data_IF_842530580405
#
_entry.id   IF_842530580405
#
_cell.length_a   1.000
_cell.length_b   1.000
_cell.length_c   1.000
_cell.angle_alpha   90.00
_cell.angle_beta   90.00
_cell.angle_gamma   90.00
#
_symmetry.space_group_name_H-M   'P 1'
#
loop_
_entity.id
_entity.type
_entity.pdbx_description
1 polymer ?
#
# COMPACT_ATOMS: atom_id res chain seq x y z
N UNK A 1 18.39 -27.47 -24.15
CA UNK A 1 16.90 -26.75 -24.46
C UNK A 1 16.10 -27.20 -23.19
N UNK A 2 15.56 -28.76 -22.97
CA UNK A 2 14.51 -28.91 -21.85
C UNK A 2 15.13 -28.61 -20.34
N UNK A 3 16.07 -28.13 -20.10
CA UNK A 3 16.46 -27.80 -19.00
C UNK A 3 16.51 -26.24 -18.72
N UNK A 4 16.68 -25.73 -20.16
CA UNK A 4 16.63 -24.23 -19.81
C UNK A 4 14.83 -23.94 -19.55
N UNK A 5 14.03 -24.74 -20.02
CA UNK A 5 12.82 -24.99 -19.99
C UNK A 5 12.25 -24.57 -18.67
N UNK A 6 12.83 -26.00 -17.63
CA UNK A 6 12.49 -26.32 -16.85
C UNK A 6 12.96 -25.32 -15.70
N UNK A 7 14.48 -24.52 -15.44
CA UNK A 7 14.77 -23.32 -14.89
C UNK A 7 13.95 -22.27 -14.98
N UNK A 8 13.69 -22.02 -16.53
CA UNK A 8 12.49 -20.99 -16.46
C UNK A 8 11.03 -20.97 -16.01
N UNK A 9 10.43 -22.40 -15.69
CA UNK A 9 9.16 -22.66 -15.06
C UNK A 9 9.62 -22.89 -13.70
N UNK A 10 10.86 -22.55 -13.23
CA UNK A 10 11.19 -23.11 -11.98
C UNK A 10 11.37 -21.15 -11.16
N UNK A 11 11.40 -20.76 -12.06
CA UNK A 11 11.65 -18.77 -12.24
C UNK A 11 10.53 -18.21 -11.86
N UNK A 12 9.65 -18.55 -12.88
CA UNK A 12 7.89 -18.07 -12.72
C UNK A 12 8.04 -18.78 -11.64
N UNK A 13 7.65 -20.03 -11.01
CA UNK A 13 7.10 -20.38 -9.99
C UNK A 13 7.81 -19.37 -8.12
N UNK A 14 9.01 -19.22 -8.31
CA UNK A 14 9.73 -18.67 -7.72
C UNK A 14 8.93 -17.39 -7.98
N UNK A 15 9.18 -16.89 -8.47
CA UNK A 15 8.59 -15.26 -9.10
C UNK A 15 7.41 -15.27 -8.33
N UNK A 16 6.49 -15.98 -8.63
CA UNK A 16 5.18 -16.20 -8.04
C UNK A 16 4.75 -16.07 -6.82
N UNK A 17 6.02 -16.72 -6.15
CA UNK A 17 5.81 -17.07 -4.35
C UNK A 17 6.23 -16.07 -3.79
N UNK A 18 7.40 -15.11 -4.59
CA UNK A 18 7.73 -13.81 -3.88
C UNK A 18 6.93 -12.49 -2.84
N UNK A 19 5.83 -12.07 -3.56
CA UNK A 19 4.92 -11.60 -3.49
C UNK A 19 4.01 -11.92 -2.12
N UNK A 20 4.02 -13.53 -2.44
CA UNK A 20 2.93 -14.31 -1.03
C UNK A 20 3.82 -13.96 0.11
N UNK A 21 5.65 -14.19 -0.28
CA UNK A 21 6.56 -14.38 0.91
C UNK A 21 6.58 -12.86 1.81
N UNK A 22 6.52 -11.68 0.66
CA UNK A 22 6.83 -10.40 1.43
C UNK A 22 5.50 -10.01 1.81
N UNK A 23 4.55 -10.54 1.79
CA UNK A 23 3.00 -10.31 2.32
C UNK A 23 2.54 -11.12 4.04
N UNK A 24 3.33 -12.07 3.73
CA UNK A 24 3.50 -12.99 5.22
C UNK A 24 4.50 -12.52 5.67
N UNK A 25 5.57 -11.81 6.02
CA UNK A 25 6.51 -11.08 6.43
C UNK A 25 6.00 -9.66 7.28
N UNK A 26 5.58 -8.99 6.39
CA UNK A 26 4.66 -7.64 6.49
C UNK A 26 3.84 -7.75 7.28
N UNK A 27 2.75 -8.86 7.70
CA UNK A 27 1.57 -9.02 8.19
C UNK A 27 2.30 -9.84 9.88
N UNK A 28 3.49 -10.64 9.58
CA UNK A 28 4.03 -11.12 10.82
C UNK A 28 4.90 -9.84 11.66
N UNK A 29 5.18 -8.93 11.25
CA UNK A 29 5.58 -7.44 11.46
C UNK A 29 4.47 -6.67 11.88
N UNK A 30 3.30 -6.78 11.63
CA UNK A 30 2.38 -6.32 11.81
C UNK A 30 1.42 -6.45 12.75
N UNK A 31 1.47 -7.99 13.12
CA UNK A 31 1.25 -8.43 14.30
C UNK A 31 1.75 -8.59 15.50
N UNK A 32 3.37 -8.48 15.11
CA UNK A 32 4.52 -8.71 15.95
C UNK A 32 4.53 -6.89 16.61
N UNK A 33 3.98 -5.98 16.26
CA UNK A 33 4.05 -4.54 16.16
C UNK A 33 5.13 -4.28 16.20
N UNK A 34 5.95 -4.52 15.40
CA UNK A 34 7.57 -3.95 15.18
C UNK A 34 7.78 -3.01 14.09
N UNK A 35 7.45 -1.65 14.47
CA UNK A 35 7.49 -0.70 14.15
C UNK A 35 8.54 -0.63 12.70
N UNK A 36 10.17 -0.67 13.37
CA UNK A 36 11.50 -0.93 12.86
C UNK A 36 11.17 -1.83 11.31
N UNK A 37 10.77 -3.21 11.42
CA UNK A 37 10.54 -4.04 10.57
C UNK A 37 9.46 -3.82 9.41
N UNK A 38 8.64 -3.51 9.68
CA UNK A 38 7.20 -2.28 9.22
C UNK A 38 7.88 -1.60 8.12
N UNK A 39 8.91 -0.50 8.38
CA UNK A 39 9.64 0.06 7.87
C UNK A 39 10.61 0.11 6.62
N UNK A 40 10.42 -1.39 7.06
CA UNK A 40 11.25 -2.30 5.47
C UNK A 40 10.29 -2.79 4.32
N UNK A 41 9.22 -3.21 4.79
CA UNK A 41 8.08 -3.61 3.78
C UNK A 41 6.95 -2.39 3.43
N UNK A 42 7.25 -1.21 3.91
CA UNK A 42 6.53 -0.01 3.80
C UNK A 42 7.24 1.14 2.71
N UNK A 43 6.42 1.72 1.70
CA UNK A 43 7.18 2.42 1.18
C UNK A 43 6.61 3.82 1.39
N UNK A 44 7.00 4.21 2.39
CA UNK A 44 6.39 5.17 3.22
C UNK A 44 6.10 6.90 1.96
N UNK A 45 7.26 6.99 1.60
CA UNK A 45 7.90 8.14 0.33
C UNK A 45 6.42 8.00 -0.28
N UNK A 46 6.26 6.66 -0.67
CA UNK A 46 5.20 6.52 -2.17
C UNK A 46 3.84 6.28 -1.76
N UNK A 47 3.24 5.84 -0.42
CA UNK A 47 2.21 5.86 -0.31
C UNK A 47 2.11 7.82 -0.12
N UNK A 48 2.78 8.92 0.53
CA UNK A 48 2.80 10.38 0.80
C UNK A 48 2.40 10.83 -0.35
N UNK A 49 3.33 10.12 -1.55
CA UNK A 49 3.10 10.48 -3.33
C UNK A 49 1.87 10.60 -3.53
N UNK A 50 1.35 9.28 -3.57
CA UNK A 50 -0.05 8.85 -3.82
C UNK A 50 -1.25 9.28 -3.20
N UNK A 51 -1.15 9.55 -1.98
CA UNK A 51 -2.22 10.77 -1.36
C UNK A 51 -2.55 11.74 -1.40
N UNK A 52 -0.70 12.50 -1.96
CA UNK A 52 -1.11 13.81 -2.24
C UNK A 52 -1.46 13.88 -3.51
N UNK A 53 -1.08 12.58 -4.45
CA UNK A 53 -1.81 13.19 -5.98
C UNK A 53 -3.00 13.07 -5.85
N UNK A 54 -4.08 12.08 -5.29
CA UNK A 54 -5.48 12.17 -4.73
C UNK A 54 -5.93 13.12 -4.31
N UNK A 55 -5.75 13.91 -3.71
CA UNK A 55 -5.91 15.04 -2.98
C UNK A 55 -6.10 16.18 -3.78
N UNK A 56 -4.79 16.32 -4.90
CA UNK A 56 -4.51 17.25 -5.62
C UNK A 56 -5.48 16.91 -7.37
N UNK A 57 -5.76 15.48 -7.55
CA UNK A 57 -6.81 15.49 -8.08
C UNK A 57 -8.34 16.03 -7.93
N UNK A 58 -9.12 15.63 -6.94
CA UNK A 58 -10.23 16.08 -6.08
C UNK A 58 -10.26 17.93 -6.47
N UNK A 59 -8.99 18.55 -6.07
CA UNK A 59 -8.37 19.98 -6.25
C UNK A 59 -8.89 20.84 -7.27
N UNK A 60 -8.68 19.69 -8.69
CA UNK A 60 -8.41 20.15 -10.26
C UNK A 60 -9.66 19.91 -10.83
N UNK A 61 -10.96 19.68 -10.57
CA UNK A 61 -11.68 19.13 -11.07
C UNK A 61 -12.92 21.07 -10.93
N UNK A 62 -12.34 21.46 -9.79
CA UNK A 62 -13.08 22.32 -10.20
C UNK A 62 -12.25 24.07 -10.90
N UNK A 63 -13.27 24.48 -11.95
CA UNK A 63 -12.89 25.82 -13.07
C UNK A 63 -13.02 26.27 -12.78
N UNK A 64 -12.00 27.26 -12.28
CA UNK A 64 -12.06 28.62 -11.52
C UNK A 64 -10.51 29.66 -11.94
N UNK A 65 -10.99 30.62 -11.81
CA UNK A 65 -10.03 31.75 -12.63
C UNK A 65 -8.55 32.45 -11.53
N UNK A 66 -8.02 32.86 -11.99
CA UNK A 66 -6.30 33.76 -11.06
C UNK A 66 -6.11 33.59 -9.49
N UNK A 67 -7.35 34.43 -9.20
CA UNK A 67 -7.13 34.45 -7.58
C UNK A 67 -7.68 32.87 -6.64
N UNK A 68 -8.39 32.07 -7.41
CA UNK A 68 -8.47 30.96 -6.29
C UNK A 68 -7.30 30.11 -7.19
N UNK A 69 -6.76 29.81 -8.13
CA UNK A 69 -5.55 29.26 -8.20
C UNK A 69 -4.63 29.16 -7.32
N UNK A 70 -4.32 30.50 -6.79
CA UNK A 70 -3.52 31.09 -5.55
C UNK A 70 -3.77 30.48 -4.32
N UNK A 71 -5.23 30.17 -4.07
CA UNK A 71 -5.46 29.97 -2.50
C UNK A 71 -5.72 28.12 -2.72
N UNK A 72 -5.47 27.46 -3.95
CA UNK A 72 -5.52 26.57 -4.04
C UNK A 72 -4.18 25.84 -3.86
N UNK A 73 -3.40 26.49 -4.80
CA UNK A 73 -1.72 26.62 -4.76
C UNK A 73 -1.43 26.73 -2.91
N UNK A 74 -1.71 27.12 -2.15
CA UNK A 74 -1.62 27.51 -0.86
C UNK A 74 -1.98 26.16 -0.29
N UNK A 75 -3.81 25.86 0.05
CA UNK A 75 -4.01 24.66 0.41
C UNK A 75 -3.21 23.30 -0.23
N UNK A 76 -3.20 23.57 -1.07
CA UNK A 76 -2.16 22.19 -2.06
C UNK A 76 -0.92 22.09 -1.02
N UNK A 77 -0.17 23.18 -1.09
CA UNK A 77 1.21 22.89 -0.04
C UNK A 77 0.79 23.02 1.33
N UNK A 78 -0.10 23.26 1.63
CA UNK A 78 -0.48 22.56 3.60
C UNK A 78 -0.74 21.82 3.21
N UNK A 79 -2.19 21.16 2.58
CA UNK A 79 -2.10 19.79 2.61
C UNK A 79 -1.28 18.63 2.40
N UNK A 80 -0.31 18.91 1.18
CA UNK A 80 0.75 18.11 1.27
C UNK A 80 1.74 17.71 2.43
N UNK A 81 1.92 19.28 2.88
CA UNK A 81 2.84 19.12 4.38
C UNK A 81 2.15 18.16 5.50
N UNK A 82 0.44 18.20 5.63
CA UNK A 82 -0.48 17.57 6.37
C UNK A 82 -0.02 16.19 6.02
N UNK A 83 -0.42 15.69 4.54
CA UNK A 83 -0.30 14.43 4.52
C UNK A 83 1.40 13.92 4.71
N UNK A 84 2.35 14.21 4.50
CA UNK A 84 3.91 14.08 5.28
C UNK A 84 3.59 14.07 7.00
N UNK A 85 3.25 14.98 7.55
CA UNK A 85 2.98 14.98 9.06
C UNK A 85 1.59 13.75 9.47
N UNK A 86 0.92 13.26 8.39
CA UNK A 86 -0.10 12.29 9.38
C UNK A 86 0.10 11.25 8.76
N UNK A 87 0.49 10.84 7.02
CA UNK A 87 0.94 9.53 6.89
C UNK A 87 2.47 9.01 7.63
N UNK A 88 2.02 8.30 8.16
CA UNK A 88 3.52 7.45 9.37
C UNK A 88 2.73 6.28 9.38
N UNK A 89 4.50 5.68 9.35
CA UNK A 89 4.54 4.07 9.42
C UNK A 89 3.26 3.33 10.77
N UNK A 90 3.09 4.57 11.78
CA UNK A 90 2.55 3.72 12.89
C UNK A 90 0.87 4.30 12.45
N UNK A 91 0.33 5.21 11.92
CA UNK A 91 -0.37 5.09 11.49
C UNK A 91 -1.22 4.67 10.37
N UNK A 92 -0.14 3.68 9.34
CA UNK A 92 -0.50 2.83 8.32
C UNK A 92 -0.58 1.46 9.22
N UNK A 93 0.07 1.04 10.05
CA UNK A 93 -0.07 0.01 11.05
C UNK A 93 -1.38 0.35 11.64
N UNK A 94 -1.99 1.48 12.14
CA UNK A 94 -3.43 1.66 13.02
C UNK A 94 -4.59 1.12 12.10
N UNK A 95 -4.05 1.75 10.87
CA UNK A 95 -5.37 1.49 9.71
C UNK A 95 -5.51 0.40 9.02
N UNK A 96 -3.95 -0.58 9.30
CA UNK A 96 -4.32 -2.02 9.08
C UNK A 96 -4.70 -3.14 10.13
N UNK A 97 -4.28 -2.68 11.35
CA UNK A 97 -4.72 -3.13 12.78
C UNK A 97 -6.02 -3.02 13.40
N UNK A 98 -6.81 -2.61 12.36
CA UNK A 98 -8.14 -2.70 12.74
C UNK A 98 -8.01 -2.04 13.99
N UNK A 99 -8.02 -0.82 14.20
CA UNK A 99 -8.73 0.09 15.40
C UNK A 99 -9.87 0.57 14.80
N UNK A 100 -11.07 0.42 14.16
CA UNK A 100 -12.41 0.18 14.54
C UNK A 100 -13.06 -0.81 15.03
N UNK A 101 -12.46 -2.07 15.15
CA UNK A 101 -13.06 -3.13 15.77
C UNK A 101 -12.13 -3.20 16.84
N UNK A 102 -11.06 -2.94 17.57
CA UNK A 102 -11.03 -3.61 18.93
C UNK A 102 -10.19 -4.49 18.97
N UNK A 103 -9.96 -4.37 17.94
CA UNK A 103 -9.03 -6.42 18.16
C UNK A 103 -7.60 -5.89 17.95
N UNK A 104 -6.55 -5.64 18.89
CA UNK A 104 -4.94 -5.53 18.60
C UNK A 104 -4.54 -6.88 18.08
N UNK A 105 -4.02 -7.54 16.97
CA UNK A 105 -3.34 -8.25 16.59
C UNK A 105 -4.32 -9.16 15.36
N UNK A 106 -5.21 -8.89 14.86
CA UNK A 106 -5.65 -9.08 13.74
C UNK A 106 -5.19 -9.36 12.66
N UNK A 107 -4.50 -10.57 11.88
CA UNK A 107 -3.61 -11.04 10.30
C UNK A 107 -4.42 -10.26 9.36
N UNK A 108 -3.36 -9.97 8.42
CA UNK A 108 -3.88 -9.60 7.16
C UNK A 108 -4.77 -10.53 6.73
N UNK A 109 -3.85 -12.01 7.01
CA UNK A 109 -4.52 -13.44 6.64
C UNK A 109 -6.18 -13.64 7.17
N UNK A 110 -6.73 -13.23 7.75
CA UNK A 110 -7.49 -13.15 8.84
C UNK A 110 -8.51 -12.85 8.00
N UNK A 111 -8.59 -11.20 7.18
CA UNK A 111 -9.22 -10.93 6.42
C UNK A 111 -9.30 -10.60 4.96
N UNK A 112 -8.20 -11.78 4.62
CA UNK A 112 -7.97 -11.99 3.28
C UNK A 112 -9.02 -12.16 2.52
N UNK A 113 -9.71 -11.20 1.63
CA UNK A 113 -10.44 -11.73 0.81
C UNK A 113 -10.05 -12.13 -1.14
N UNK A 114 -9.40 -11.34 -1.37
CA UNK A 114 -8.08 -11.11 -2.21
C UNK A 114 -6.92 -10.97 -2.59
N UNK A 115 -5.88 -11.95 -2.84
CA UNK A 115 -4.37 -11.51 -3.57
C UNK A 115 -4.27 -12.04 -5.01
N UNK A 116 -3.56 -11.37 -5.93
CA UNK A 116 -3.06 -11.65 -6.90
C UNK A 116 -2.51 -10.47 -7.64
N UNK A 117 -1.84 -10.87 -8.69
CA UNK A 117 -0.79 -10.02 -9.16
C UNK A 117 -2.04 -9.03 -10.24
N UNK A 118 -1.34 -7.44 -9.94
CA UNK A 118 -2.26 -6.94 -10.95
C UNK A 118 -1.44 -6.40 -12.34
N UNK A 119 -0.02 -6.39 -11.98
CA UNK A 119 0.59 -6.44 -13.13
C UNK A 119 1.71 -6.84 -12.13
N UNK A 120 3.12 -7.28 -13.65
CA UNK A 120 4.34 -7.75 -13.44
C UNK A 120 4.76 -6.96 -12.31
N UNK A 121 4.89 -5.67 -11.42
CA UNK A 121 5.33 -5.23 -10.60
C UNK A 121 4.65 -5.29 -9.94
N UNK A 122 2.81 -5.05 -9.77
CA UNK A 122 2.13 -4.32 -8.76
C UNK A 122 1.75 -5.97 -8.17
N UNK A 123 1.28 -6.19 -6.57
CA UNK A 123 0.52 -7.16 -5.98
C UNK A 123 -0.55 -6.41 -5.57
N UNK A 124 -2.18 -6.72 -6.02
CA UNK A 124 -2.76 -6.22 -5.37
C UNK A 124 -3.52 -7.21 -3.98
N UNK A 125 -3.68 -6.40 -2.84
CA UNK A 125 -4.41 -7.53 -1.81
C UNK A 125 -5.56 -6.74 -1.36
N UNK A 126 -6.62 -7.28 -1.07
CA UNK A 126 -7.92 -7.01 -0.81
C UNK A 126 -8.32 -7.30 0.64
N UNK A 127 -8.84 -7.25 1.59
CA UNK A 127 -9.24 -7.12 2.94
C UNK A 127 -10.23 -6.89 3.11
N UNK A 128 -11.26 -7.57 3.39
CA UNK A 128 -12.76 -7.79 3.62
C UNK A 128 -13.57 -7.77 2.44
N UNK A 129 -15.22 -7.84 2.82
CA UNK A 129 -16.14 -8.49 1.97
C UNK A 129 -16.37 -7.38 0.50
N UNK A 130 -16.40 -7.59 -0.41
CA UNK A 130 -16.89 -6.68 -1.50
C UNK A 130 -18.55 -6.33 -1.21
N UNK A 131 -18.50 -5.13 -0.52
CA UNK A 131 -19.62 -4.68 0.35
C UNK A 131 -19.58 -3.82 1.35
N UNK A 132 -18.48 -3.94 2.36
CA UNK A 132 -18.36 -3.60 3.96
C UNK A 132 -16.75 -2.36 3.43
N UNK A 133 -16.51 -1.48 2.40
CA UNK A 133 -15.61 -0.87 2.34
C UNK A 133 -14.14 -1.94 2.74
N UNK A 134 -14.09 -2.25 1.22
CA UNK A 134 -12.71 -3.11 1.64
C UNK A 134 -11.73 -2.64 1.36
N UNK A 135 -10.73 -2.61 2.34
CA UNK A 135 -9.58 -1.97 2.27
C UNK A 135 -8.28 -2.64 1.48
N UNK A 136 -7.92 -1.72 0.59
CA UNK A 136 -6.97 -2.32 -0.75
C UNK A 136 -5.85 -1.84 -0.71
N UNK A 137 -4.72 -3.09 -0.79
CA UNK A 137 -3.96 -2.84 -0.52
C UNK A 137 -2.66 -3.04 -1.66
N UNK A 138 -1.83 -2.18 -2.43
CA UNK A 138 -0.74 -2.05 -3.31
C UNK A 138 0.50 -2.46 -2.73
N UNK A 139 1.27 -3.98 -3.26
CA UNK A 139 2.19 -3.89 -3.10
C UNK A 139 3.17 -3.53 -4.26
N UNK A 140 4.03 -2.88 -4.36
CA UNK A 140 4.96 -3.16 -5.70
C UNK A 140 6.65 -3.22 -5.16
N UNK A 141 7.37 -3.61 -6.38
CA UNK A 141 8.41 -4.91 -6.50
C UNK A 141 9.39 -3.69 -6.44
N UNK A 142 10.39 -3.62 -5.37
CA UNK A 142 11.46 -2.55 -5.33
C UNK A 142 12.71 -4.25 -4.98
N UNK A 143 13.60 -4.44 -6.44
CA UNK A 143 14.14 -5.44 -6.74
C UNK A 143 13.85 -6.79 -6.53
N UNK A 144 14.04 -7.68 -5.52
CA UNK A 144 13.58 -8.64 -5.06
C UNK A 144 12.64 -8.95 -3.84
N UNK A 145 12.15 -7.36 -3.28
CA UNK A 145 10.90 -7.49 -1.85
C UNK A 145 10.20 -7.16 -2.64
N UNK A 146 8.92 -6.62 -2.32
CA UNK A 146 7.70 -6.13 -2.21
C UNK A 146 7.17 -5.14 -1.36
N UNK A 147 7.06 -4.40 -1.48
CA UNK A 147 6.85 -3.03 -0.83
C UNK A 147 5.56 -2.71 -0.83
N UNK A 148 4.50 -2.53 0.08
CA UNK A 148 3.31 -1.53 0.44
C UNK A 148 3.57 -0.12 -0.04
N UNK A 149 2.88 -0.09 -1.33
CA UNK A 149 3.37 1.54 -2.02
C UNK A 149 2.03 2.37 -1.69
N UNK A 150 1.03 1.79 -2.04
CA UNK A 150 -0.72 2.13 -1.87
C UNK A 150 -1.38 1.62 -1.01
N UNK A 151 -1.93 2.34 -0.33
CA UNK A 151 -3.42 1.55 0.30
C UNK A 151 -4.76 2.96 -0.04
N UNK A 152 -5.80 2.17 0.37
CA UNK A 152 -6.88 2.68 -0.50
C UNK A 152 -8.62 2.61 0.91
#
# INVERSE_FOLDING_TARGET
>A
MRWIVRLLFLAVILYGILPYYSLYRFDHALVANDVSQLGKYIDLQQVQENYKRVLRIESRDHNEGLASRMLRDGANSMSAYTVDQAVTIEWIRHRLSGANRGETGVSIYDTLDHAFFDSPNQFLVRLGDLGDDPTVLIMKRHGMVWRLSELY
#
